data_IF_696775001932
#
_entry.id   IF_696775001932
#
_cell.length_a   1.000
_cell.length_b   1.000
_cell.length_c   1.000
_cell.angle_alpha   90.00
_cell.angle_beta   90.00
_cell.angle_gamma   90.00
#
_symmetry.space_group_name_H-M   'P 1'
#
loop_
_entity.id
_entity.type
_entity.pdbx_description
1 polymer ?
#
# COMPACT_ATOMS: atom_id res chain seq x y z
N UNK A 1 14.62 1.57 -12.53
CA UNK A 1 14.76 3.18 -11.28
C UNK A 1 13.68 3.17 -10.75
N UNK A 2 13.75 2.49 -9.90
CA UNK A 2 12.59 2.49 -8.43
C UNK A 2 11.74 3.59 -8.11
N UNK A 3 10.92 4.12 -8.89
CA UNK A 3 10.36 5.91 -8.31
C UNK A 3 9.35 5.49 -7.06
N UNK A 4 9.76 5.99 -6.30
CA UNK A 4 9.01 6.03 -4.49
C UNK A 4 8.13 7.21 -4.84
N UNK A 5 6.96 6.54 -4.41
CA UNK A 5 5.75 7.75 -4.00
C UNK A 5 5.97 8.23 -2.61
N UNK A 6 5.82 9.84 -2.64
CA UNK A 6 5.66 10.19 -1.31
C UNK A 6 4.16 9.90 -0.26
N UNK A 7 4.23 10.06 0.72
CA UNK A 7 2.95 10.06 1.44
C UNK A 7 1.66 10.47 1.48
N UNK A 8 1.73 11.84 0.45
CA UNK A 8 0.24 12.60 0.53
C UNK A 8 0.11 11.61 -1.03
N UNK A 9 0.58 11.36 -1.71
CA UNK A 9 -0.14 10.49 -3.53
C UNK A 9 -0.05 9.19 -2.73
N UNK A 10 0.77 8.67 -1.88
CA UNK A 10 -0.32 7.34 -1.46
C UNK A 10 -0.89 7.10 -1.14
N UNK A 11 -1.35 7.99 -0.09
CA UNK A 11 -3.44 8.16 0.46
C UNK A 11 -3.98 8.70 -0.28
N UNK A 12 -3.74 9.62 -1.27
CA UNK A 12 -5.21 9.71 -2.34
C UNK A 12 -5.42 9.09 -3.44
N UNK A 13 -4.24 7.73 -3.86
CA UNK A 13 -4.89 6.75 -4.63
C UNK A 13 -5.15 5.60 -4.34
N UNK A 14 -5.02 5.59 -2.60
CA UNK A 14 -5.55 4.60 -1.37
C UNK A 14 -7.02 5.15 -1.47
N UNK A 15 -7.21 6.43 -1.31
CA UNK A 15 -8.54 6.84 -1.40
C UNK A 15 -9.74 6.68 -2.86
N UNK A 16 -8.88 6.75 -3.53
CA UNK A 16 -9.17 6.55 -5.02
C UNK A 16 -9.64 5.52 -5.51
N UNK A 17 -9.62 4.39 -4.09
CA UNK A 17 -9.56 2.73 -4.26
C UNK A 17 -8.41 2.28 -4.98
N UNK A 18 -7.11 2.95 -5.02
CA UNK A 18 -6.14 1.71 -5.85
C UNK A 18 -5.88 0.56 -4.28
N UNK A 19 -4.89 -0.33 -4.36
CA UNK A 19 -4.83 -1.54 -3.53
C UNK A 19 -2.93 -0.91 -2.88
N UNK A 20 -2.19 -1.37 -1.88
CA UNK A 20 -1.31 -1.87 -1.76
C UNK A 20 -0.83 -3.16 -1.78
N UNK A 21 0.11 -3.46 -2.42
CA UNK A 21 -0.24 -4.96 -2.48
C UNK A 21 1.61 -5.67 -1.31
N UNK A 22 1.93 -6.30 -1.25
CA UNK A 22 3.15 -6.76 -1.37
C UNK A 22 3.69 -7.46 0.64
N UNK A 23 4.45 -7.92 0.93
CA UNK A 23 5.15 -8.06 1.99
C UNK A 23 6.21 -7.48 2.37
N UNK A 24 7.11 -7.43 3.93
CA UNK A 24 8.48 -7.06 4.83
C UNK A 24 9.55 -7.56 3.45
N UNK A 25 9.71 -8.82 2.72
CA UNK A 25 10.60 -9.51 2.49
C UNK A 25 10.73 -8.83 1.27
N UNK A 26 9.98 -8.66 0.13
CA UNK A 26 9.68 -8.08 -1.25
C UNK A 26 9.60 -6.81 -1.35
N UNK A 27 9.01 -6.15 -0.14
CA UNK A 27 8.67 -4.73 -0.15
C UNK A 27 7.28 -4.79 -0.94
N UNK A 28 6.40 -3.45 -0.60
CA UNK A 28 4.89 -2.81 -0.68
C UNK A 28 4.77 -2.50 -2.10
N UNK A 29 3.88 -2.66 -3.28
CA UNK A 29 3.84 -1.97 -4.78
C UNK A 29 2.01 -1.58 -4.54
N UNK A 30 2.09 -0.38 -5.27
CA UNK A 30 1.09 0.28 -5.90
C UNK A 30 0.04 -1.04 -6.31
N UNK A 31 -1.21 -1.21 -6.33
CA UNK A 31 -1.70 -1.87 -7.27
C UNK A 31 -3.20 -0.79 -7.88
N UNK A 32 -3.71 -0.61 -9.07
CA UNK A 32 -4.37 -0.06 -9.62
C UNK A 32 -3.91 1.58 -9.77
N UNK A 33 -4.93 2.26 -10.33
CA UNK A 33 -4.69 3.73 -10.18
C UNK A 33 -3.06 4.24 -11.24
N UNK A 34 -2.86 5.69 -10.97
CA UNK A 34 -1.92 6.25 -11.56
C UNK A 34 -0.77 5.19 -11.97
N UNK A 35 -0.35 5.31 -10.44
CA UNK A 35 0.93 4.66 -9.99
C UNK A 35 1.37 3.19 -9.96
N UNK A 36 0.32 2.04 -10.74
CA UNK A 36 0.67 0.71 -10.79
C UNK A 36 1.80 0.52 -10.74
N UNK A 37 2.49 -0.32 -9.78
CA UNK A 37 3.69 -0.79 -10.44
C UNK A 37 4.98 -0.23 -9.13
N UNK A 38 4.39 1.07 -8.78
CA UNK A 38 5.68 1.98 -7.75
C UNK A 38 5.67 1.73 -6.43
N UNK A 39 6.54 1.65 -5.84
CA UNK A 39 7.14 1.05 -4.40
C UNK A 39 6.39 2.04 -3.60
N UNK A 40 5.83 1.47 -2.43
CA UNK A 40 5.96 2.08 -1.20
C UNK A 40 6.36 1.68 -0.13
N UNK A 41 7.06 2.79 0.91
CA UNK A 41 8.32 2.18 1.81
C UNK A 41 7.45 1.72 2.79
N UNK A 42 7.41 0.91 3.32
CA UNK A 42 6.78 0.14 4.47
C UNK A 42 7.12 0.74 5.96
N UNK A 43 7.49 1.63 6.02
CA UNK A 43 7.79 1.67 7.47
C UNK A 43 6.41 3.24 7.38
N UNK A 44 6.02 3.51 6.18
CA UNK A 44 5.00 4.33 5.89
C UNK A 44 3.77 4.01 6.13
N UNK A 45 3.85 2.74 5.18
CA UNK A 45 2.43 1.62 5.76
C UNK A 45 1.86 0.98 6.85
N UNK A 46 3.31 0.70 7.94
CA UNK A 46 3.25 0.38 9.18
C UNK A 46 2.41 1.42 10.10
N UNK A 47 3.39 2.35 9.40
CA UNK A 47 2.26 3.82 10.87
C UNK A 47 0.97 3.95 10.58
N UNK A 48 0.64 4.15 9.44
CA UNK A 48 -1.19 4.00 9.00
C UNK A 48 -1.92 2.76 9.59
N UNK A 49 -1.29 1.53 9.18
CA UNK A 49 -1.69 0.32 9.62
C UNK A 49 -1.64 0.57 11.60
N UNK A 50 -1.40 1.02 12.37
CA UNK A 50 -1.53 1.71 13.81
C UNK A 50 -1.89 2.56 14.09
N UNK A 51 -2.14 3.67 12.79
CA UNK A 51 -3.11 5.04 13.24
C UNK A 51 -4.64 4.53 12.80
N UNK A 52 -5.23 3.30 12.42
CA UNK A 52 -5.92 2.75 11.85
C UNK A 52 -6.67 3.52 10.05
N UNK A 53 -5.82 4.13 9.97
CA UNK A 53 -6.02 4.65 8.49
C UNK A 53 -6.08 3.65 7.32
N UNK A 54 -5.83 2.73 7.58
CA UNK A 54 -5.43 1.26 6.47
C UNK A 54 -5.70 0.59 7.40
N UNK A 55 -6.57 -0.99 6.53
CA UNK A 55 -6.62 -1.97 7.29
C UNK A 55 -5.49 -3.27 6.37
N UNK A 56 -5.17 -3.83 7.03
CA UNK A 56 -4.29 -4.97 6.07
C UNK A 56 -5.13 -6.68 6.19
N UNK A 57 -5.96 -6.86 4.70
CA UNK A 57 -6.58 -7.56 4.42
C UNK A 57 -5.40 -8.96 4.36
N UNK A 58 -5.78 -10.20 4.86
CA UNK A 58 -4.55 -11.10 4.73
C UNK A 58 -5.52 -11.68 3.37
N UNK A 59 -4.20 -11.84 2.04
CA UNK A 59 -5.07 -12.76 1.08
C UNK A 59 -4.54 -14.48 1.18
N UNK A 60 -5.70 -14.93 0.98
CA UNK A 60 -6.10 -16.35 1.02
C UNK A 60 -5.18 -17.09 0.10
N UNK A 61 -5.01 -16.42 -0.98
CA UNK A 61 -4.36 -17.14 -2.07
C UNK A 61 -3.22 -16.62 -2.15
N UNK A 62 -2.86 -15.68 -1.88
CA UNK A 62 -1.09 -15.07 -2.54
C UNK A 62 -0.55 -15.17 -0.77
N UNK A 63 0.45 -15.13 -0.85
CA UNK A 63 1.56 -15.11 0.29
C UNK A 63 1.40 -13.30 0.97
N UNK A 64 0.92 -12.21 -0.05
CA UNK A 64 1.15 -10.91 -0.32
C UNK A 64 -0.35 -10.71 0.86
N UNK A 65 0.39 -9.48 1.42
CA UNK A 65 -0.92 -8.76 2.40
C UNK A 65 -1.42 -7.94 1.43
N UNK A 66 -2.64 -7.45 1.58
CA UNK A 66 -3.24 -6.01 0.90
C UNK A 66 -3.74 -5.23 1.88
N UNK A 67 -3.43 -3.99 1.72
CA UNK A 67 -3.70 -2.78 2.45
C UNK A 67 -4.84 -1.75 1.33
N UNK A 68 -6.21 -1.43 2.23
CA UNK A 68 -6.70 -0.69 1.56
C UNK A 68 -7.06 0.95 2.80
N UNK A 69 -7.27 1.73 2.44
CA UNK A 69 -7.60 3.25 3.12
C UNK A 69 -9.42 3.13 3.79
N UNK A 70 -9.32 3.07 5.14
CA UNK A 70 -10.54 2.84 5.69
C UNK A 70 -11.16 4.09 6.62
N UNK A 71 -10.50 4.96 6.39
CA UNK A 71 -10.15 6.86 7.28
C UNK A 71 -11.17 7.83 6.32
#
# INVERSE_FOLDING_TARGET
MSTVLDKNTVMLELKGGSEIVGDVLMGYTMRGGKYHGWTVRADTLMKWLKQGLVIREPDAISNYAHFRWVG
#
